data_IF_316324747480
#
_entry.id   IF_316324747480
#
_cell.length_a   1.000
_cell.length_b   1.000
_cell.length_c   1.000
_cell.angle_alpha   90.00
_cell.angle_beta   90.00
_cell.angle_gamma   90.00
#
_symmetry.space_group_name_H-M   'P 1'
#
loop_
_entity.id
_entity.type
_entity.pdbx_description
1 polymer ?
#
# COMPACT_ATOMS: atom_id res chain seq x y z
N UNK A 1 4.83 17.47 11.89
CA UNK A 1 4.64 16.00 12.23
C UNK A 1 3.33 15.74 12.89
N UNK A 2 2.16 15.59 12.16
CA UNK A 2 1.05 15.60 12.66
C UNK A 2 0.84 14.70 13.81
N UNK A 3 0.07 15.32 15.22
CA UNK A 3 0.25 14.64 16.37
C UNK A 3 -1.08 13.26 16.17
N UNK A 4 -2.22 13.41 16.03
CA UNK A 4 -3.42 12.60 15.36
C UNK A 4 -2.65 11.66 14.92
N UNK A 5 -1.96 10.95 14.04
CA UNK A 5 -1.49 10.01 13.28
C UNK A 5 -0.61 9.42 14.31
N UNK A 6 0.22 9.59 14.97
CA UNK A 6 1.11 9.09 16.31
C UNK A 6 0.02 8.17 17.43
N UNK A 7 -0.90 9.28 17.55
CA UNK A 7 -1.98 8.98 18.25
C UNK A 7 -2.52 7.11 17.99
N UNK A 8 -2.65 7.38 16.73
CA UNK A 8 -3.34 6.35 15.79
C UNK A 8 -2.85 4.90 16.05
N UNK A 9 -1.51 5.40 15.47
CA UNK A 9 -0.88 4.23 14.97
C UNK A 9 -0.54 3.23 16.45
N UNK A 10 -0.71 3.73 17.88
CA UNK A 10 -0.93 2.87 18.78
C UNK A 10 -1.38 2.21 19.44
N UNK A 11 -2.82 2.18 18.36
CA UNK A 11 -3.90 0.80 18.62
C UNK A 11 -4.06 -0.05 17.66
N UNK A 12 -3.58 -1.54 18.17
CA UNK A 12 -3.24 -2.56 17.21
C UNK A 12 -4.94 -2.64 16.47
N UNK A 13 -5.79 -2.75 17.34
CA UNK A 13 -7.01 -3.12 16.80
C UNK A 13 -7.47 -2.29 15.41
N UNK A 14 -7.00 -0.84 15.82
CA UNK A 14 -7.44 0.18 14.61
C UNK A 14 -7.13 0.21 13.62
N UNK A 15 -5.18 -0.55 13.56
CA UNK A 15 -4.59 -0.58 12.51
C UNK A 15 -4.71 -1.78 11.68
N UNK A 16 -5.42 -3.15 12.40
CA UNK A 16 -6.03 -4.22 11.56
C UNK A 16 -7.43 -3.57 10.93
N UNK A 17 -8.05 -2.78 12.00
CA UNK A 17 -9.65 -2.49 11.40
C UNK A 17 -9.64 -1.71 9.82
N UNK A 18 -8.42 -0.68 9.74
CA UNK A 18 -8.14 0.07 8.21
C UNK A 18 -7.69 -1.46 7.71
N UNK A 19 -7.28 -1.83 7.90
CA UNK A 19 -6.53 -3.37 7.02
C UNK A 19 -7.87 -3.70 6.42
N UNK A 20 -8.29 -4.50 7.16
CA UNK A 20 -9.96 -4.93 6.74
C UNK A 20 -10.45 -4.00 5.99
N UNK A 21 -11.11 -2.47 5.89
CA UNK A 21 -11.60 -2.01 5.61
C UNK A 21 -11.07 -1.33 4.06
N UNK A 22 -9.59 -1.43 3.82
CA UNK A 22 -9.05 -0.50 2.75
C UNK A 22 -9.17 -1.80 1.90
N UNK A 23 -9.23 -2.76 2.19
CA UNK A 23 -9.50 -4.40 1.13
C UNK A 23 -10.64 -5.11 0.98
N UNK A 24 -12.01 -5.04 1.87
CA UNK A 24 -13.51 -5.22 1.91
C UNK A 24 -13.10 -5.42 0.11
N UNK A 25 -14.57 -6.15 -0.16
CA UNK A 25 -14.94 -6.16 -1.45
C UNK A 25 -16.16 -5.93 -2.03
N UNK A 26 -16.12 -4.15 -2.39
CA UNK A 26 -17.45 -3.79 -3.14
C UNK A 26 -18.46 -4.96 -3.18
N UNK A 27 -19.62 -5.65 -3.24
CA UNK A 27 -20.78 -5.61 -3.74
C UNK A 27 -21.50 -5.62 -5.01
N UNK A 28 -22.19 -6.33 -5.73
CA UNK A 28 -22.95 -5.58 -7.06
C UNK A 28 -24.03 -5.64 -6.56
N UNK A 29 -24.13 -4.75 -5.45
CA UNK A 29 -25.85 -4.42 -5.09
C UNK A 29 -26.18 -3.29 -5.64
N UNK A 30 -27.63 -3.52 -5.52
CA UNK A 30 -28.81 -2.72 -5.96
C UNK A 30 -29.04 -1.34 -5.61
N UNK A 31 -27.96 -1.14 -4.22
CA UNK A 31 -28.09 -0.01 -3.64
C UNK A 31 -27.19 1.15 -3.53
N UNK A 32 -26.98 1.99 -4.63
CA UNK A 32 -26.04 2.84 -5.03
C UNK A 32 -25.61 3.32 -3.73
N UNK A 33 -26.05 4.12 -2.90
CA UNK A 33 -25.93 4.89 -1.45
C UNK A 33 -25.32 3.90 -0.48
N UNK A 34 -25.37 2.80 0.07
CA UNK A 34 -24.54 1.77 0.47
C UNK A 34 -23.20 1.51 -0.25
N UNK A 35 -23.03 1.27 -1.57
CA UNK A 35 -22.29 1.20 -2.14
C UNK A 35 -21.17 2.39 -1.92
N UNK A 36 -21.55 3.87 -2.52
CA UNK A 36 -20.99 4.73 -2.42
C UNK A 36 -20.24 4.94 -1.08
N UNK A 37 -21.13 4.75 0.03
CA UNK A 37 -20.64 4.68 1.48
C UNK A 37 -19.68 3.90 1.73
N UNK A 38 -19.82 2.50 1.35
CA UNK A 38 -18.52 1.40 1.24
C UNK A 38 -16.91 2.35 0.71
N UNK A 39 -17.74 2.77 -1.07
CA UNK A 39 -16.33 2.93 -1.38
C UNK A 39 -15.40 4.01 -0.66
N UNK A 40 -16.34 5.15 -0.12
CA UNK A 40 -15.85 5.92 0.96
C UNK A 40 -15.02 5.62 1.77
N UNK A 41 -15.38 4.80 2.95
CA UNK A 41 -14.59 3.97 3.88
C UNK A 41 -13.59 3.13 3.34
N UNK A 42 -13.96 2.61 2.49
CA UNK A 42 -12.52 1.94 1.48
C UNK A 42 -11.40 3.47 1.08
N UNK A 43 -11.33 4.55 0.52
CA UNK A 43 -10.76 5.19 0.21
C UNK A 43 -9.79 5.95 1.29
N UNK A 44 -10.90 6.08 2.30
CA UNK A 44 -10.59 7.04 3.97
C UNK A 44 -9.44 6.02 4.90
N UNK A 45 -9.79 4.48 4.48
CA UNK A 45 -9.39 3.82 5.07
C UNK A 45 -7.77 3.47 4.42
N UNK A 46 -7.67 3.79 3.03
CA UNK A 46 -6.28 3.73 2.26
C UNK A 46 -5.87 5.08 2.91
N UNK A 47 -5.96 6.21 2.67
CA UNK A 47 -5.38 7.58 3.03
C UNK A 47 -5.07 7.48 4.45
N UNK A 48 -5.84 6.73 5.41
CA UNK A 48 -5.71 6.90 6.81
C UNK A 48 -4.17 5.83 6.66
N UNK A 49 -4.47 4.97 6.13
CA UNK A 49 -2.36 3.63 6.11
C UNK A 49 -1.48 4.37 5.70
N UNK A 50 -1.38 5.21 4.28
CA UNK A 50 -0.78 5.98 3.84
C UNK A 50 -0.22 7.65 4.68
N UNK A 51 -0.99 7.79 5.34
CA UNK A 51 -0.03 8.85 6.48
C UNK A 51 0.21 7.95 7.43
N UNK A 52 -0.18 7.12 7.83
CA UNK A 52 0.34 5.98 8.86
C UNK A 52 1.77 5.90 8.48
N UNK A 53 1.96 5.50 7.24
CA UNK A 53 3.00 4.79 5.99
C UNK A 53 4.43 6.12 6.47
N UNK A 54 3.83 7.53 6.74
CA UNK A 54 4.42 8.57 6.54
C UNK A 54 4.91 9.23 7.78
N UNK A 55 4.01 8.67 8.80
CA UNK A 55 5.17 9.26 10.22
C UNK A 55 4.84 8.02 10.99
N UNK A 56 4.80 6.60 10.67
CA UNK A 56 5.44 5.84 11.26
C UNK A 56 6.91 5.63 11.20
N UNK A 57 7.26 4.78 12.44
CA UNK A 57 8.93 4.38 12.80
C UNK A 57 8.70 2.88 12.56
N UNK A 58 10.09 2.20 13.00
CA UNK A 58 10.20 0.84 12.88
C UNK A 58 9.49 0.26 13.27
N UNK A 59 8.85 0.22 14.51
CA UNK A 59 7.81 -0.03 15.19
C UNK A 59 6.60 -0.42 14.55
N UNK A 60 6.29 0.80 14.43
CA UNK A 60 5.08 0.92 13.39
C UNK A 60 4.77 0.21 11.75
N UNK A 61 5.96 -0.15 11.28
CA UNK A 61 5.67 -0.97 10.05
C UNK A 61 6.10 -2.37 10.41
N UNK A 62 6.89 -2.61 11.50
CA UNK A 62 6.84 -4.22 12.26
C UNK A 62 4.93 -4.61 12.40
N UNK A 63 4.77 -3.56 12.98
CA UNK A 63 3.28 -3.91 13.67
C UNK A 63 2.26 -4.14 12.32
N UNK A 64 2.46 -3.15 11.54
CA UNK A 64 1.73 -3.02 10.08
C UNK A 64 2.06 -4.80 8.96
N UNK A 65 2.90 -5.11 9.26
CA UNK A 65 4.00 -6.63 8.63
C UNK A 65 3.08 -7.48 9.62
N UNK A 66 3.11 -7.49 11.21
CA UNK A 66 2.53 -8.23 11.54
C UNK A 66 1.15 -8.44 11.04
N UNK A 67 0.30 -7.56 11.34
CA UNK A 67 -1.22 -8.21 10.65
C UNK A 67 -1.62 -8.24 9.50
N UNK A 68 -0.84 -8.52 8.51
CA UNK A 68 -0.60 -8.54 7.59
C UNK A 68 -1.10 -7.90 6.38
N UNK A 69 -0.10 -6.59 6.41
CA UNK A 69 -0.56 -5.44 5.99
C UNK A 69 0.17 -5.75 4.19
N UNK A 70 0.91 -6.72 3.91
CA UNK A 70 1.22 -6.71 2.55
C UNK A 70 0.47 -7.25 1.75
N UNK A 71 -0.81 -8.27 2.26
CA UNK A 71 -1.39 -9.42 2.17
C UNK A 71 -2.73 -8.02 1.83
N UNK A 72 -2.73 -6.92 2.23
CA UNK A 72 -3.88 -5.88 2.22
C UNK A 72 -3.10 -4.82 0.81
N UNK A 73 -2.05 -4.54 0.81
CA UNK A 73 -1.69 -3.55 -0.18
C UNK A 73 -1.90 -4.44 -1.73
N UNK A 74 -1.42 -5.94 -1.30
CA UNK A 74 -1.75 -6.58 -2.83
C UNK A 74 -3.61 -6.91 -3.43
N UNK A 75 -4.39 -7.05 -1.96
CA UNK A 75 -6.05 -6.71 -2.79
C UNK A 75 -6.58 -5.84 -2.60
N UNK A 76 -5.74 -4.76 -2.42
CA UNK A 76 -6.01 -3.03 -2.57
C UNK A 76 -5.92 -2.67 -4.31
N UNK A 77 -4.72 -3.65 -4.42
CA UNK A 77 -4.44 -3.49 -5.59
C UNK A 77 -4.92 -3.72 -6.72
N UNK A 78 -5.28 -5.10 -6.86
CA UNK A 78 -6.21 -6.09 -7.70
C UNK A 78 -7.88 -5.39 -7.56
N UNK A 79 -8.44 -4.85 -6.47
CA UNK A 79 -10.13 -4.16 -6.30
C UNK A 79 -9.69 -2.70 -6.80
N UNK A 80 -8.79 -2.57 -7.47
CA UNK A 80 -8.51 -1.06 -8.06
C UNK A 80 -8.97 -0.99 -9.53
N UNK A 81 -9.30 -2.13 -10.00
CA UNK A 81 -10.24 -2.29 -11.59
C UNK A 81 -11.61 -1.40 -11.47
N UNK A 82 -11.31 -0.50 -12.30
CA UNK A 82 -12.33 1.08 -13.10
C UNK A 82 -12.15 1.22 -14.38
N UNK A 83 -12.74 1.94 -14.84
CA UNK A 83 -12.44 2.99 -16.44
C UNK A 83 -12.70 4.43 -15.81
N UNK A 84 -11.41 4.98 -16.10
CA UNK A 84 -11.61 6.31 -15.87
C UNK A 84 -10.31 6.93 -15.30
N UNK A 85 -10.00 8.70 -15.68
CA UNK A 85 -9.21 9.13 -15.04
C UNK A 85 -8.46 9.20 -13.40
N UNK A 86 -9.84 8.89 -12.63
CA UNK A 86 -9.63 9.06 -11.29
C UNK A 86 -9.46 7.59 -10.58
N UNK A 87 -9.84 6.55 -11.56
CA UNK A 87 -9.32 5.58 -11.25
C UNK A 87 -7.70 5.29 -11.38
N UNK A 88 -7.64 5.71 -12.24
CA UNK A 88 -6.09 5.69 -12.94
C UNK A 88 -4.95 6.58 -11.93
N UNK A 89 -5.51 7.52 -11.07
CA UNK A 89 -4.71 8.03 -10.38
C UNK A 89 -5.07 7.16 -8.73
N UNK A 90 -5.86 6.40 -8.22
CA UNK A 90 -5.70 5.62 -7.25
C UNK A 90 -4.96 4.96 -7.53
N UNK A 91 -5.17 3.77 -8.63
CA UNK A 91 -4.30 2.95 -9.24
C UNK A 91 -2.61 3.37 -8.78
N UNK A 92 -2.32 4.66 -9.27
CA UNK A 92 -1.19 5.36 -9.10
C UNK A 92 -0.56 5.29 -7.34
N UNK A 93 -1.77 6.23 -6.91
CA UNK A 93 -1.44 6.26 -5.50
C UNK A 93 -1.02 4.81 -5.02
N UNK A 94 -1.64 4.08 -5.01
CA UNK A 94 -1.69 2.41 -4.80
C UNK A 94 -0.17 2.29 -4.77
N UNK A 95 0.10 2.16 -6.12
CA UNK A 95 1.70 1.62 -6.70
C UNK A 95 2.79 2.22 -5.79
N UNK A 96 2.42 3.69 -5.39
CA UNK A 96 3.60 4.37 -4.98
C UNK A 96 3.57 4.30 -3.56
N UNK A 97 2.68 3.70 -2.89
CA UNK A 97 2.03 3.69 -1.09
C UNK A 97 3.14 2.28 -1.48
N UNK A 98 2.56 0.93 -2.41
CA UNK A 98 3.23 -0.02 -2.13
C UNK A 98 4.94 0.20 -2.38
N UNK A 99 5.43 0.89 -3.28
CA UNK A 99 7.04 1.02 -3.18
C UNK A 99 7.67 1.60 -2.37
N UNK A 100 6.59 2.72 -1.36
CA UNK A 100 7.09 3.62 -0.02
C UNK A 100 7.53 2.44 0.67
N UNK A 101 6.49 1.78 0.85
CA UNK A 101 6.64 0.89 2.17
C UNK A 101 7.63 -0.50 1.93
N UNK A 102 7.65 -0.50 1.08
CA UNK A 102 8.44 -1.63 0.56
C UNK A 102 10.36 -1.17 0.51
N UNK A 103 10.50 0.21 0.02
CA UNK A 103 11.54 0.71 0.05
C UNK A 103 12.03 1.23 1.14
N UNK A 104 11.19 1.25 2.62
CA UNK A 104 11.33 1.88 4.09
C UNK A 104 11.87 0.64 4.50
N UNK A 105 11.22 -0.54 4.14
CA UNK A 105 11.51 -2.13 4.85
C UNK A 105 12.96 -2.07 4.74
N UNK A 106 13.02 -2.54 2.99
CA UNK A 106 14.42 -2.49 2.39
C UNK A 106 15.93 -1.82 2.78
N UNK A 107 15.26 -0.42 2.43
CA UNK A 107 16.93 0.52 3.19
C UNK A 107 16.50 1.59 4.09
N UNK A 108 15.49 1.15 5.05
CA UNK A 108 15.05 2.60 5.89
C UNK A 108 14.98 3.83 5.33
N UNK A 109 14.87 4.74 6.38
CA UNK A 109 14.54 5.91 5.95
C UNK A 109 15.70 6.58 6.85
N UNK A 110 15.88 7.88 6.38
CA UNK A 110 16.84 9.16 6.59
C UNK A 110 16.21 10.52 6.05
N UNK A 111 15.51 10.63 5.95
CA UNK A 111 14.49 11.58 5.43
C UNK A 111 14.37 13.20 7.04
N UNK A 112 14.52 13.99 6.30
CA UNK A 112 14.33 14.92 8.34
C UNK A 112 12.95 15.08 8.13
N UNK A 113 11.59 14.85 7.06
CA UNK A 113 10.37 14.93 7.76
C UNK A 113 9.71 13.86 7.72
N UNK A 114 10.63 12.70 7.90
CA UNK A 114 9.81 11.69 8.50
C UNK A 114 9.98 10.82 9.83
N UNK A 115 10.01 9.54 10.43
CA UNK A 115 10.72 9.50 11.53
C UNK A 115 11.57 8.48 10.60
N UNK A 116 12.94 8.47 10.97
CA UNK A 116 14.47 7.94 10.66
C UNK A 116 14.25 6.44 11.05
N UNK A 117 14.78 5.25 10.65
CA UNK A 117 14.89 4.23 11.18
C UNK A 117 15.85 3.46 10.02
N UNK A 118 16.60 2.03 10.77
CA UNK A 118 17.62 1.39 9.85
C UNK A 118 16.45 0.28 9.02
N UNK A 119 17.48 -0.33 7.95
CA UNK A 119 16.70 -1.20 7.51
C UNK A 119 16.27 -2.43 8.36
N UNK A 120 14.79 -3.11 7.85
CA UNK A 120 14.30 -4.26 8.33
C UNK A 120 13.93 -5.27 7.62
N UNK A 121 15.03 -6.08 7.11
CA UNK A 121 15.14 -7.22 6.16
C UNK A 121 14.09 -8.33 6.76
N UNK A 122 13.91 -8.34 7.87
CA UNK A 122 13.13 -9.41 8.66
C UNK A 122 11.52 -9.31 8.40
N UNK A 123 11.33 -7.76 8.32
CA UNK A 123 10.08 -7.61 7.81
C UNK A 123 9.84 -7.32 6.33
N UNK A 124 11.00 -7.12 5.82
CA UNK A 124 10.85 -6.73 4.29
C UNK A 124 10.42 -7.91 3.55
N UNK A 125 11.27 -9.63 4.10
CA UNK A 125 10.84 -10.94 3.33
C UNK A 125 10.44 -11.37 3.78
N UNK A 126 8.79 -11.08 4.89
CA UNK A 126 7.74 -11.32 5.51
C UNK A 126 6.77 -10.42 4.58
N UNK A 127 7.27 -9.33 3.96
CA UNK A 127 5.91 -8.77 3.38
C UNK A 127 6.12 -9.14 1.95
N UNK A 128 7.57 -9.61 1.30
CA UNK A 128 7.75 -10.23 0.09
C UNK A 128 6.79 -11.22 0.14
N UNK A 129 6.90 -12.41 1.25
CA UNK A 129 6.28 -13.80 1.01
C UNK A 129 4.30 -13.73 1.25
N UNK A 130 3.85 -12.41 1.84
CA UNK A 130 2.98 -11.95 1.69
C UNK A 130 2.22 -11.65 0.78
N UNK A 131 3.06 -11.37 -0.21
CA UNK A 131 2.89 -10.58 -1.92
C UNK A 131 2.59 -11.42 -2.76
N UNK A 132 3.91 -12.53 -2.50
CA UNK A 132 3.82 -13.70 -3.27
C UNK A 132 2.63 -14.67 -3.16
N UNK A 133 1.96 -15.05 -1.94
CA UNK A 133 1.13 -15.88 -1.74
C UNK A 133 -0.41 -15.36 -1.97
N UNK A 134 -0.61 -13.89 -2.24
CA UNK A 134 -1.78 -13.08 -2.41
C UNK A 134 -1.76 -13.51 -3.96
N UNK A 135 -0.95 -13.34 -4.70
CA UNK A 135 -0.84 -13.56 -6.54
C UNK A 135 -1.19 -12.15 -6.77
N UNK A 136 0.00 -11.21 -6.09
CA UNK A 136 0.32 -9.84 -6.55
C UNK A 136 0.94 -9.69 -7.62
N UNK A 137 1.63 -10.62 -8.07
CA UNK A 137 2.39 -10.65 -8.88
C UNK A 137 1.96 -10.11 -10.50
N UNK A 138 1.27 -11.60 -10.83
CA UNK A 138 0.25 -11.11 -11.77
C UNK A 138 -0.67 -9.88 -12.27
N UNK A 139 -1.39 -9.30 -11.16
CA UNK A 139 -1.92 -7.82 -11.17
C UNK A 139 -1.22 -6.86 -11.62
N UNK A 140 0.65 -6.91 -10.86
CA UNK A 140 1.47 -6.04 -11.41
C UNK A 140 1.53 -6.07 -12.50
N UNK A 141 1.69 -7.48 -13.23
CA UNK A 141 2.10 -7.64 -14.35
C UNK A 141 1.20 -7.25 -15.71
N UNK A 142 -0.22 -7.27 -14.97
CA UNK A 142 -1.44 -7.05 -15.89
C UNK A 142 -1.58 -5.30 -16.24
N UNK A 143 -1.00 -4.44 -14.85
CA UNK A 143 -0.96 -2.92 -14.80
C UNK A 143 -0.07 -2.27 -15.84
N UNK A 144 1.21 -3.65 -16.05
CA UNK A 144 2.48 -2.63 -16.50
C UNK A 144 1.92 -2.67 -18.38
N UNK A 145 0.99 -2.91 -18.92
CA UNK A 145 0.23 -2.79 -19.89
C UNK A 145 -0.38 -1.44 -20.15
N UNK A 146 -0.89 -0.61 -18.76
CA UNK A 146 -2.00 0.08 -18.94
C UNK A 146 -1.41 1.55 -18.91
N UNK A 147 -1.96 2.13 -19.62
CA UNK A 147 -1.38 3.41 -20.48
C UNK A 147 -2.33 4.62 -20.14
N UNK A 148 -2.57 4.15 -18.59
CA UNK A 148 -3.67 5.37 -18.08
C UNK A 148 -2.77 6.32 -17.65
N UNK A 149 -3.09 7.29 -17.23
CA UNK A 149 -2.51 8.58 -16.96
C UNK A 149 -1.41 8.76 -17.45
N UNK A 150 -1.75 9.44 -18.68
CA UNK A 150 0.02 9.03 -19.56
C UNK A 150 1.12 8.37 -19.22
N UNK A 151 0.77 7.00 -19.48
CA UNK A 151 1.72 5.75 -19.36
C UNK A 151 2.37 5.78 -17.77
N UNK A 152 2.21 6.73 -16.70
CA UNK A 152 2.66 6.74 -15.66
C UNK A 152 2.24 5.17 -14.72
N UNK A 153 1.06 4.99 -15.15
CA UNK A 153 0.56 3.49 -14.32
C UNK A 153 1.59 2.66 -14.90
N UNK A 154 2.01 2.52 -16.29
CA UNK A 154 2.80 1.41 -16.48
C UNK A 154 3.97 1.46 -16.05
N UNK A 155 4.70 2.87 -15.65
CA UNK A 155 5.70 3.04 -14.98
C UNK A 155 6.05 2.85 -13.92
N UNK A 156 4.55 2.70 -13.06
CA UNK A 156 4.77 2.91 -11.72
C UNK A 156 5.04 1.37 -11.22
N UNK A 157 3.96 0.79 -12.33
CA UNK A 157 3.72 -1.21 -12.04
C UNK A 157 5.02 -1.73 -12.18
N UNK A 158 5.70 -1.30 -13.51
CA UNK A 158 6.93 -1.80 -13.70
C UNK A 158 8.41 -1.73 -12.24
N UNK A 159 8.19 -0.25 -11.65
CA UNK A 159 8.83 -0.01 -10.71
C UNK A 159 8.70 -0.72 -9.70
N UNK A 160 7.39 -0.82 -9.05
CA UNK A 160 7.05 -1.37 -8.09
C UNK A 160 7.15 -3.09 -7.98
N UNK A 161 6.93 -3.67 -9.07
CA UNK A 161 7.30 -4.69 -9.86
C UNK A 161 9.05 -5.18 -9.10
N UNK A 162 10.41 -4.20 -9.61
CA UNK A 162 11.53 -4.12 -9.41
C UNK A 162 11.53 -3.94 -8.11
N UNK A 163 10.66 -3.20 -7.33
CA UNK A 163 11.15 -3.01 -5.63
C UNK A 163 10.82 -4.31 -4.71
N UNK A 164 9.69 -4.99 -5.54
CA UNK A 164 9.56 -6.34 -4.95
C UNK A 164 10.22 -7.33 -4.87
N UNK A 165 10.66 -7.16 -6.29
CA UNK A 165 11.87 -8.73 -6.86
C UNK A 165 13.24 -8.41 -6.39
N UNK A 166 13.27 -7.14 -6.14
CA UNK A 166 15.00 -6.68 -6.02
C UNK A 166 15.55 -6.85 -4.87
N UNK A 167 15.85 -8.54 -4.52
CA UNK A 167 17.28 -8.45 -4.08
C UNK A 167 18.32 -8.06 -4.40
N UNK A 168 18.91 -6.74 -3.68
CA UNK A 168 20.05 -6.03 -3.93
C UNK A 168 20.00 -4.94 -5.09
N UNK A 169 20.72 -4.23 -5.31
CA UNK A 169 20.86 -3.38 -6.40
C UNK A 169 19.80 -2.18 -6.25
N UNK A 170 19.91 -0.93 -5.56
CA UNK A 170 20.76 0.12 -6.05
C UNK A 170 21.57 0.86 -4.83
N UNK A 171 22.77 0.48 -4.58
CA UNK A 171 23.86 1.54 -4.43
C UNK A 171 23.95 2.63 -5.15
N UNK A 172 23.62 3.95 -4.64
CA UNK A 172 24.53 5.15 -5.17
C UNK A 172 25.41 5.66 -3.74
#
# INVERSE_FOLDING_TARGET
>A
MNRSCKQVIQIPKFLHSLTVLSSFKLGNHSNQEVDLQRFNVRCNSRECLDRIQECGNAKDFADLVNIGYGKVICISFSTAGGIGEEHDKKILNVLNDIINFIRALHNGRNDEWQPSFQPLPLFSRRTEEQIEEEGANEEMEAQMNNNGYNRRIKYYAKYAKAVILNHFIITI
#
